data_IF_252784734439
#
_entry.id   IF_252784734439
#
_cell.length_a   1.000
_cell.length_b   1.000
_cell.length_c   1.000
_cell.angle_alpha   90.00
_cell.angle_beta   90.00
_cell.angle_gamma   90.00
#
_symmetry.space_group_name_H-M   'P 1'
#
loop_
_entity.id
_entity.type
_entity.pdbx_description
1 polymer ?
#
# COMPACT_ATOMS: atom_id res chain seq x y z
N UNK A 1 21.57 -19.85 13.34
CA UNK A 1 21.75 -18.55 13.29
C UNK A 1 20.08 -17.59 13.56
N UNK A 2 20.33 -16.54 13.96
CA UNK A 2 18.82 -16.09 14.58
C UNK A 2 18.59 -15.48 13.18
N UNK A 3 17.50 -15.83 12.55
CA UNK A 3 16.82 -15.44 11.66
C UNK A 3 16.27 -14.18 11.90
N UNK A 4 16.94 -12.92 12.19
CA UNK A 4 15.90 -11.56 12.03
C UNK A 4 15.31 -11.11 10.72
N UNK A 5 13.73 -11.24 10.97
CA UNK A 5 12.87 -11.12 10.19
C UNK A 5 13.16 -9.52 9.67
N UNK A 6 13.76 -9.55 8.36
CA UNK A 6 13.60 -8.62 7.48
C UNK A 6 12.04 -7.75 7.91
N UNK A 7 12.36 -6.19 8.53
CA UNK A 7 10.94 -5.53 8.40
C UNK A 7 10.66 -4.83 6.87
N UNK A 8 9.55 -5.57 6.67
CA UNK A 8 9.34 -4.67 4.85
C UNK A 8 8.47 -3.34 5.60
N UNK A 9 8.22 -2.30 4.78
CA UNK A 9 7.06 -1.06 4.90
C UNK A 9 6.66 -1.25 3.93
N UNK A 10 5.40 -0.58 3.91
CA UNK A 10 4.77 0.24 2.86
C UNK A 10 4.36 1.63 2.47
N UNK A 11 4.85 2.25 1.60
CA UNK A 11 4.39 4.08 1.85
C UNK A 11 3.21 3.99 0.78
N UNK A 12 2.53 4.59 1.33
CA UNK A 12 0.82 4.69 0.34
C UNK A 12 0.69 6.44 0.39
N UNK A 13 0.63 6.55 -0.80
CA UNK A 13 0.13 7.58 -1.91
C UNK A 13 -0.72 7.79 -2.62
N UNK A 14 -1.28 9.08 -3.55
CA UNK A 14 -2.04 9.36 -4.53
C UNK A 14 -3.13 9.29 -3.98
N UNK A 15 -4.03 9.38 -2.81
CA UNK A 15 -4.91 9.49 -2.08
C UNK A 15 -6.28 10.22 -3.09
N UNK A 16 -7.17 9.14 -3.26
CA UNK A 16 -8.33 9.84 -4.12
C UNK A 16 -9.29 9.51 -3.34
N UNK A 17 -10.48 10.53 -3.63
CA UNK A 17 -12.13 9.68 -2.54
C UNK A 17 -12.95 9.62 -4.15
N UNK A 18 -12.79 7.95 -3.31
CA UNK A 18 -13.86 6.96 -4.42
C UNK A 18 -14.92 6.62 -3.69
N UNK A 19 -16.38 6.83 -4.15
CA UNK A 19 -17.85 6.82 -3.21
C UNK A 19 -17.59 7.06 -1.85
N UNK A 20 -16.84 9.09 -1.05
CA UNK A 20 -16.73 9.24 -0.17
C UNK A 20 -15.93 8.72 0.75
N UNK A 21 -15.08 7.76 0.09
CA UNK A 21 -13.84 7.37 1.27
C UNK A 21 -12.82 7.84 0.30
N UNK A 22 -11.53 8.36 1.43
CA UNK A 22 -10.02 8.43 0.65
C UNK A 22 -9.39 7.49 0.70
N UNK A 23 -8.79 6.95 -0.08
CA UNK A 23 -8.20 5.64 -0.14
C UNK A 23 -6.69 5.91 -1.49
N UNK A 24 -6.00 5.31 -0.96
CA UNK A 24 -4.46 5.79 -1.96
C UNK A 24 -4.28 4.51 -2.67
N UNK A 25 -4.21 5.16 -3.90
CA UNK A 25 -4.06 4.75 -5.39
C UNK A 25 -2.66 4.51 -5.78
N UNK A 26 -1.91 4.80 -4.89
CA UNK A 26 -0.25 4.34 -4.97
C UNK A 26 0.19 3.32 -3.97
N UNK A 27 0.79 2.60 -4.26
CA UNK A 27 1.76 1.90 -2.90
C UNK A 27 3.24 1.76 -3.27
N UNK A 28 4.50 1.89 -2.40
CA UNK A 28 5.60 1.18 -2.96
C UNK A 28 5.65 0.20 -1.65
N UNK A 29 6.40 -0.60 -2.12
CA UNK A 29 6.69 -2.11 -0.57
C UNK A 29 8.37 -1.66 -0.62
N UNK A 30 8.80 -1.80 0.28
CA UNK A 30 10.38 -1.62 0.50
C UNK A 30 11.04 -2.88 1.90
N UNK A 31 12.23 -3.09 1.44
CA UNK A 31 12.77 -3.50 2.74
C UNK A 31 13.96 -2.64 3.40
N UNK A 32 13.46 -2.95 4.82
CA UNK A 32 15.03 -2.02 5.61
C UNK A 32 15.84 -2.98 5.84
N UNK A 33 16.88 -3.25 5.42
CA UNK A 33 18.45 -3.37 5.65
C UNK A 33 19.30 -2.81 6.03
N UNK A 34 19.33 -3.08 7.27
CA UNK A 34 20.71 -2.17 8.40
C UNK A 34 20.16 -0.75 8.07
N UNK A 35 18.95 -0.93 8.43
CA UNK A 35 18.33 0.88 7.98
C UNK A 35 18.58 1.73 6.76
N UNK A 36 18.89 0.69 6.09
CA UNK A 36 18.27 1.59 4.60
C UNK A 36 17.11 0.97 3.91
N UNK A 37 16.27 1.80 3.29
CA UNK A 37 15.00 1.75 2.79
C UNK A 37 16.00 0.84 0.94
N UNK A 38 15.35 -0.31 1.12
CA UNK A 38 15.43 -0.76 -0.39
C UNK A 38 14.14 -0.94 -1.09
N UNK A 39 13.27 -0.01 -1.92
CA UNK A 39 12.40 -0.35 -3.09
C UNK A 39 12.12 -1.34 -4.02
N UNK A 40 11.19 -2.65 -3.78
CA UNK A 40 11.23 -4.06 -4.51
C UNK A 40 9.63 -3.73 -5.36
N UNK A 41 9.21 -3.62 -4.86
CA UNK A 41 7.55 -3.50 -5.72
C UNK A 41 6.85 -2.31 -5.35
N UNK A 42 6.05 -1.68 -6.75
CA UNK A 42 5.13 -0.34 -6.70
C UNK A 42 4.12 -0.81 -7.30
N UNK A 43 3.15 -0.69 -7.11
CA UNK A 43 1.58 -0.70 -7.00
C UNK A 43 0.44 0.64 -7.34
N UNK A 44 0.09 0.39 -8.63
CA UNK A 44 -0.59 1.18 -9.31
C UNK A 44 -2.19 1.05 -9.45
N UNK A 45 -3.36 1.59 -8.33
CA UNK A 45 -4.70 1.24 -8.88
C UNK A 45 -5.23 1.40 -9.88
N UNK A 46 -5.53 -0.01 -10.73
CA UNK A 46 -6.54 0.69 -12.28
C UNK A 46 -8.11 0.63 -11.92
N UNK A 47 -7.96 0.01 -11.31
CA UNK A 47 -9.62 -0.60 -11.15
C UNK A 47 -10.10 -1.38 -9.34
N UNK A 48 -11.09 -0.39 -9.02
CA UNK A 48 -11.69 -0.88 -7.43
C UNK A 48 -13.18 -0.97 -7.85
N UNK A 49 -13.08 -2.45 -7.31
CA UNK A 49 -14.61 -3.53 -7.34
C UNK A 49 -14.65 -3.42 -5.96
N UNK A 50 -16.10 -2.97 -5.06
CA UNK A 50 -16.36 -3.24 -3.77
C UNK A 50 -17.83 -3.16 -3.25
N UNK A 51 -18.57 -4.11 -2.30
CA UNK A 51 -19.36 -3.74 -2.20
C UNK A 51 -20.05 -3.09 -1.65
N UNK A 52 -21.00 -2.46 -2.46
CA UNK A 52 -21.81 -1.06 -2.37
C UNK A 52 -22.78 -1.08 -1.53
N UNK A 53 -22.83 -1.18 -0.18
CA UNK A 53 -24.13 -1.09 0.51
C UNK A 53 -24.92 -0.22 0.13
N UNK A 54 -25.89 -0.19 -0.84
CA UNK A 54 -27.27 0.70 -1.36
C UNK A 54 -27.76 1.02 0.05
N UNK A 55 -27.40 2.47 0.90
CA UNK A 55 -28.30 2.55 1.46
C UNK A 55 -29.76 3.10 0.89
N UNK A 56 -31.01 2.38 1.04
CA UNK A 56 -31.91 3.11 0.63
C UNK A 56 -32.64 4.33 1.53
#
# INVERSE_FOLDING_TARGET
MNDVLQTWVISLSGYREINSVIIPVLAEASWIVDGKKFPYARFDVEEIEYDRLFRF
#
